data_IF_321456077715
#
_entry.id   IF_321456077715
#
_cell.length_a   1.000
_cell.length_b   1.000
_cell.length_c   1.000
_cell.angle_alpha   90.00
_cell.angle_beta   90.00
_cell.angle_gamma   90.00
#
_symmetry.space_group_name_H-M   'P 1'
#
loop_
_entity.id
_entity.type
_entity.pdbx_description
1 polymer ?
#
# COMPACT_ATOMS: atom_id res chain seq x y z
N UNK A 1 35.79 -40.63 -29.93
CA UNK A 1 35.07 -40.05 -29.08
C UNK A 1 35.77 -38.15 -29.25
N UNK A 2 35.22 -38.21 -30.49
CA UNK A 2 34.98 -36.32 -31.08
C UNK A 2 35.85 -35.22 -29.92
N UNK A 3 36.49 -34.59 -29.79
CA UNK A 3 36.58 -33.49 -29.07
C UNK A 3 35.76 -32.34 -29.24
N UNK A 4 35.12 -32.01 -27.77
CA UNK A 4 34.21 -30.77 -28.10
C UNK A 4 35.38 -30.08 -28.33
N UNK A 5 34.37 -28.90 -29.17
CA UNK A 5 35.28 -27.56 -29.53
C UNK A 5 35.15 -26.78 -28.21
N UNK A 6 36.09 -25.88 -27.96
CA UNK A 6 36.82 -25.05 -26.61
C UNK A 6 35.46 -23.54 -26.97
N UNK A 7 34.40 -23.46 -26.51
CA UNK A 7 33.53 -22.76 -26.35
C UNK A 7 33.64 -21.45 -25.25
N UNK A 8 34.38 -20.80 -25.70
CA UNK A 8 34.51 -19.41 -25.08
C UNK A 8 33.22 -19.20 -23.89
N UNK A 9 32.54 -19.16 -24.40
CA UNK A 9 30.73 -18.55 -24.08
C UNK A 9 30.40 -19.66 -22.85
N UNK A 10 31.51 -20.88 -22.51
CA UNK A 10 30.79 -21.72 -21.60
C UNK A 10 31.51 -22.72 -20.91
N UNK A 11 32.65 -22.44 -21.79
CA UNK A 11 33.83 -23.29 -21.25
C UNK A 11 34.90 -21.98 -20.19
N UNK A 12 35.31 -22.73 -19.32
CA UNK A 12 36.42 -21.78 -18.53
C UNK A 12 37.65 -22.29 -19.09
N UNK A 13 38.93 -21.61 -19.17
CA UNK A 13 40.01 -21.87 -19.46
C UNK A 13 40.54 -22.44 -17.96
N UNK A 14 41.63 -23.20 -18.20
CA UNK A 14 42.45 -23.78 -17.28
C UNK A 14 42.98 -22.64 -16.66
N UNK A 15 43.06 -22.34 -15.32
CA UNK A 15 43.68 -21.24 -14.70
C UNK A 15 45.19 -21.41 -14.45
N UNK A 16 45.90 -20.83 -15.05
CA UNK A 16 47.52 -20.78 -15.29
C UNK A 16 48.18 -19.66 -14.56
N UNK A 17 47.69 -18.65 -13.74
CA UNK A 17 47.76 -17.94 -12.98
C UNK A 17 48.67 -18.65 -11.37
N UNK A 18 48.64 -18.08 -10.58
CA UNK A 18 49.88 -17.72 -9.43
C UNK A 18 49.02 -17.75 -8.38
N UNK A 19 49.16 -19.12 -7.30
CA UNK A 19 47.87 -19.00 -6.32
C UNK A 19 48.53 -18.35 -4.95
N UNK A 20 48.11 -17.58 -4.48
CA UNK A 20 48.30 -16.99 -3.18
C UNK A 20 47.78 -17.61 -2.12
N UNK A 21 48.60 -18.06 -0.96
CA UNK A 21 47.70 -18.32 0.29
C UNK A 21 46.67 -17.08 1.07
N UNK A 22 45.54 -17.50 1.03
CA UNK A 22 44.57 -16.64 1.25
C UNK A 22 43.80 -17.39 2.60
N UNK A 23 44.15 -16.86 3.85
CA UNK A 23 43.34 -17.26 5.16
C UNK A 23 41.97 -16.70 4.86
N UNK A 24 40.94 -17.48 4.40
CA UNK A 24 39.50 -17.36 4.42
C UNK A 24 39.42 -16.72 5.60
N UNK A 25 39.52 -17.60 7.29
CA UNK A 25 39.23 -17.53 8.38
C UNK A 25 39.36 -16.14 8.78
N UNK A 26 40.75 -15.84 8.71
CA UNK A 26 40.87 -14.38 9.03
C UNK A 26 40.56 -13.20 8.40
N UNK A 27 39.79 -13.42 6.95
CA UNK A 27 39.65 -12.32 6.50
C UNK A 27 38.11 -12.11 6.93
N UNK A 28 37.66 -13.59 6.70
CA UNK A 28 36.41 -13.80 6.50
C UNK A 28 35.84 -12.85 8.23
N UNK A 29 36.21 -13.04 9.25
CA UNK A 29 36.36 -12.87 10.16
C UNK A 29 36.23 -11.35 10.53
N UNK A 30 37.36 -10.33 10.33
CA UNK A 30 37.76 -8.60 9.95
C UNK A 30 36.20 -8.61 9.07
N UNK A 31 36.07 -9.18 8.13
CA UNK A 31 35.52 -8.69 7.21
C UNK A 31 33.79 -8.72 7.90
N UNK A 32 33.54 -9.65 8.69
CA UNK A 32 32.27 -9.87 9.48
C UNK A 32 32.38 -8.30 10.20
N UNK A 33 33.29 -8.49 10.92
CA UNK A 33 34.11 -7.44 11.96
C UNK A 33 33.64 -6.12 11.57
N UNK A 34 34.14 -5.72 10.75
CA UNK A 34 33.61 -4.17 10.04
C UNK A 34 32.55 -3.98 9.25
N UNK A 35 31.86 -5.03 8.77
CA UNK A 35 30.48 -4.93 8.62
C UNK A 35 29.36 -4.88 9.33
N UNK A 36 29.77 -5.62 10.53
CA UNK A 36 29.23 -5.43 11.71
C UNK A 36 29.27 -4.14 12.40
N UNK A 37 30.13 -3.41 12.62
CA UNK A 37 30.50 -2.23 13.14
C UNK A 37 29.96 -0.77 12.25
N UNK A 38 30.43 -1.15 10.92
CA UNK A 38 29.51 -0.10 9.99
C UNK A 38 28.07 -0.11 10.07
N UNK A 39 27.81 -1.57 10.00
CA UNK A 39 25.76 -1.72 10.36
C UNK A 39 25.09 -0.83 11.15
N UNK A 40 25.93 -1.26 12.51
CA UNK A 40 25.88 -0.80 13.45
C UNK A 40 25.78 0.86 13.89
N UNK A 41 26.89 1.37 13.18
CA UNK A 41 27.39 2.85 13.44
C UNK A 41 26.21 3.43 12.15
N UNK A 42 26.01 2.80 10.98
CA UNK A 42 24.96 3.29 9.81
C UNK A 42 23.68 3.20 10.29
N UNK A 43 23.54 2.38 11.40
CA UNK A 43 21.78 2.34 11.92
C UNK A 43 21.54 3.29 12.88
N UNK A 44 22.78 3.54 13.63
CA UNK A 44 22.20 4.62 14.66
C UNK A 44 22.57 6.14 13.82
N UNK A 45 23.33 6.36 12.70
CA UNK A 45 23.45 7.47 12.12
C UNK A 45 21.87 7.58 11.32
N UNK A 46 21.18 6.64 10.49
CA UNK A 46 20.41 7.10 9.11
C UNK A 46 18.78 5.73 10.30
N UNK A 47 19.10 5.54 11.06
CA UNK A 47 17.27 4.90 11.64
C UNK A 47 16.18 5.60 11.48
N UNK A 48 15.84 5.38 10.90
CA UNK A 48 14.25 6.00 10.96
C UNK A 48 13.28 6.45 11.60
N UNK A 49 12.61 7.14 11.63
CA UNK A 49 11.91 7.77 13.30
C UNK A 49 10.69 6.39 13.30
N UNK A 50 10.41 6.50 14.73
CA UNK A 50 9.32 5.49 15.25
C UNK A 50 8.35 5.84 14.92
N UNK A 51 7.73 6.18 13.79
CA UNK A 51 6.30 6.64 13.65
C UNK A 51 5.06 6.00 14.26
N UNK A 52 4.39 6.48 14.95
CA UNK A 52 2.97 5.94 15.65
C UNK A 52 1.70 5.62 14.48
N UNK A 53 1.64 4.65 14.32
CA UNK A 53 0.10 4.03 13.68
C UNK A 53 -0.66 4.61 13.88
N UNK A 54 -1.42 5.46 12.86
CA UNK A 54 -2.59 6.01 12.96
C UNK A 54 -4.00 5.37 12.95
N UNK A 55 -4.83 5.70 13.76
CA UNK A 55 -5.69 4.63 14.47
C UNK A 55 -6.93 5.90 13.94
N UNK A 56 -8.01 5.17 13.76
CA UNK A 56 -9.48 6.10 13.39
C UNK A 56 -9.37 7.02 14.85
N UNK A 57 -9.34 6.65 15.79
CA UNK A 57 -9.35 7.30 17.45
C UNK A 57 -8.62 8.49 17.37
N UNK A 58 -7.34 8.37 16.40
CA UNK A 58 -6.34 9.59 16.44
C UNK A 58 -6.45 10.45 15.27
N UNK A 59 -7.08 9.76 13.95
CA UNK A 59 -8.03 10.79 12.85
C UNK A 59 -9.36 11.14 13.48
N UNK A 60 -9.97 10.74 14.29
CA UNK A 60 -11.31 11.42 14.53
C UNK A 60 -11.15 12.37 15.49
N UNK A 61 -10.27 12.76 16.21
CA UNK A 61 -9.86 13.38 17.32
C UNK A 61 -9.23 14.63 16.35
N UNK A 62 -8.57 14.21 15.57
CA UNK A 62 -7.63 15.47 14.90
C UNK A 62 -8.01 15.77 13.73
N UNK A 63 -9.30 15.14 13.48
CA UNK A 63 -10.07 15.75 12.14
C UNK A 63 -11.61 15.06 12.33
N UNK A 64 -12.25 15.56 13.04
CA UNK A 64 -13.39 15.15 13.27
C UNK A 64 -14.62 15.53 11.98
N UNK A 65 -14.44 16.24 11.07
CA UNK A 65 -15.50 16.25 9.99
C UNK A 65 -14.81 16.11 9.18
N UNK A 66 -13.75 15.62 8.69
CA UNK A 66 -13.26 14.55 7.70
C UNK A 66 -13.79 13.22 8.02
N UNK A 67 -13.62 12.65 9.26
CA UNK A 67 -14.03 11.37 9.70
C UNK A 67 -15.32 11.34 9.26
N UNK A 68 -16.34 12.17 9.73
CA UNK A 68 -17.99 12.16 10.31
C UNK A 68 -18.62 12.22 8.49
N UNK A 69 -17.50 12.88 7.71
CA UNK A 69 -17.99 12.86 6.07
C UNK A 69 -17.91 12.10 5.70
N UNK A 70 -16.60 11.27 5.87
CA UNK A 70 -15.81 9.45 5.07
C UNK A 70 -16.88 8.77 5.89
N UNK A 71 -17.50 8.89 7.37
CA UNK A 71 -18.34 8.19 7.97
C UNK A 71 -19.79 8.00 6.80
N UNK A 72 -20.24 9.31 6.68
CA UNK A 72 -21.46 9.47 6.16
C UNK A 72 -21.54 8.84 4.29
N UNK A 73 -20.31 8.81 3.79
CA UNK A 73 -20.02 8.22 2.37
C UNK A 73 -20.07 6.76 2.42
N UNK A 74 -18.87 6.17 3.63
CA UNK A 74 -19.45 4.75 3.57
C UNK A 74 -20.85 4.31 4.36
N UNK A 75 -21.76 5.09 4.90
CA UNK A 75 -23.13 4.65 5.27
C UNK A 75 -24.26 4.63 4.32
N UNK A 76 -23.82 5.57 2.98
CA UNK A 76 -24.50 5.92 2.12
C UNK A 76 -23.96 4.88 0.29
N UNK A 77 -22.56 4.10 0.86
CA UNK A 77 -21.91 3.73 -0.04
C UNK A 77 -21.34 4.44 -1.60
N UNK A 78 -21.23 5.36 -0.85
CA UNK A 78 -20.75 6.52 -1.98
C UNK A 78 -18.64 6.14 -1.99
N UNK A 79 -18.33 5.58 -0.53
CA UNK A 79 -16.67 5.75 -0.48
C UNK A 79 -16.09 5.27 -1.64
N UNK A 80 -14.55 5.17 -1.37
CA UNK A 80 -14.04 4.56 -3.00
C UNK A 80 -14.04 3.28 -2.50
N UNK A 81 -13.88 2.85 -1.28
CA UNK A 81 -13.95 1.19 -1.03
C UNK A 81 -15.50 0.84 -1.35
N UNK A 82 -16.23 1.81 -1.23
CA UNK A 82 -17.72 1.14 -2.17
C UNK A 82 -17.71 1.33 -3.22
N UNK A 83 -16.73 1.89 -3.85
CA UNK A 83 -16.70 1.74 -5.63
C UNK A 83 -15.61 0.85 -5.89
N UNK A 84 -14.99 0.31 -4.71
CA UNK A 84 -13.38 -0.39 -5.58
C UNK A 84 -13.69 -1.56 -6.61
N UNK A 85 -14.63 -2.08 -6.02
CA UNK A 85 -14.64 -3.52 -6.85
C UNK A 85 -13.96 -4.78 -6.22
N UNK A 86 -13.43 -5.60 -7.03
CA UNK A 86 -12.86 -6.87 -6.61
C UNK A 86 -11.38 -6.91 -5.91
N UNK A 87 -10.85 -7.08 -4.51
CA UNK A 87 -11.71 -8.72 -3.99
C UNK A 87 -12.38 -8.52 -2.69
N UNK A 88 -13.48 -7.17 -2.96
CA UNK A 88 -13.93 -6.52 -1.64
C UNK A 88 -15.67 -5.94 -2.40
N UNK A 89 -15.54 -6.19 -2.88
CA UNK A 89 -17.19 -5.95 -4.12
C UNK A 89 -17.46 -6.25 -5.52
N UNK A 90 -18.30 -5.70 -5.77
CA UNK A 90 -19.19 -6.22 -7.60
C UNK A 90 -19.27 -4.44 -7.91
N UNK A 91 -18.43 -3.43 -7.06
CA UNK A 91 -18.96 -2.35 -7.76
C UNK A 91 -17.87 -1.27 -8.72
N UNK A 92 -16.86 -1.67 -8.65
CA UNK A 92 -15.74 -1.15 -9.21
C UNK A 92 -15.00 -2.12 -10.59
N UNK A 93 -13.86 -1.16 -11.63
CA UNK A 93 -13.90 -2.16 -12.43
C UNK A 93 -12.54 -2.65 -12.29
N UNK A 94 -11.99 -4.10 -12.53
CA UNK A 94 -10.76 -4.67 -12.25
C UNK A 94 -9.62 -3.81 -13.17
N UNK A 95 -8.48 -3.90 -12.00
CA UNK A 95 -7.10 -3.59 -12.91
C UNK A 95 -7.18 -4.64 -14.04
N UNK A 96 -6.42 -4.20 -15.16
CA UNK A 96 -6.47 -4.78 -16.34
C UNK A 96 -4.72 -4.18 -17.13
N UNK A 97 -4.45 -5.70 -18.07
CA UNK A 97 -3.38 -5.08 -19.04
C UNK A 97 -4.02 -5.57 -20.56
N UNK A 98 -4.44 -4.81 -21.64
CA UNK A 98 -5.31 -5.90 -22.47
C UNK A 98 -5.94 -6.30 -21.87
N UNK A 99 -6.18 -7.63 -22.47
CA UNK A 99 -7.24 -8.83 -21.86
C UNK A 99 -6.81 -9.26 -20.43
N UNK A 100 -6.10 -8.94 -20.20
CA UNK A 100 -5.36 -9.35 -18.60
C UNK A 100 -5.82 -8.62 -17.54
N UNK A 101 -6.89 -9.54 -17.21
CA UNK A 101 -7.53 -8.90 -15.96
C UNK A 101 -8.05 -9.94 -14.98
N UNK A 102 -7.17 -10.25 -14.26
CA UNK A 102 -6.69 -11.30 -12.96
C UNK A 102 -7.96 -10.84 -11.62
N UNK A 103 -7.72 -9.69 -11.60
CA UNK A 103 -8.62 -9.47 -10.70
C UNK A 103 -10.31 -9.58 -10.54
N UNK A 104 -10.67 -10.02 -11.99
CA UNK A 104 -12.10 -10.26 -12.13
C UNK A 104 -11.71 -11.95 -12.07
N UNK A 105 -10.65 -12.89 -12.68
CA UNK A 105 -10.76 -13.80 -12.56
C UNK A 105 -10.70 -14.80 -10.94
N UNK A 106 -10.20 -14.15 -10.01
CA UNK A 106 -10.45 -14.22 -8.59
C UNK A 106 -11.82 -13.84 -8.44
N UNK A 107 -12.13 -12.48 -8.54
CA UNK A 107 -13.28 -12.18 -7.59
C UNK A 107 -13.31 -11.47 -6.35
N UNK A 108 -14.48 -11.64 -5.94
CA UNK A 108 -14.95 -11.07 -4.52
C UNK A 108 -13.95 -12.38 -3.45
N UNK A 109 -13.85 -12.38 -2.04
CA UNK A 109 -13.02 -13.23 -1.62
C UNK A 109 -12.75 -12.62 -0.16
N UNK A 110 -12.53 -11.08 -0.16
CA UNK A 110 -12.53 -10.11 1.36
C UNK A 110 -14.13 -9.76 1.62
N UNK A 111 -15.05 -10.17 1.29
CA UNK A 111 -16.35 -9.13 1.31
C UNK A 111 -16.14 -8.01 2.03
N UNK A 112 -16.62 -6.92 1.42
CA UNK A 112 -16.81 -5.74 2.74
C UNK A 112 -17.81 -5.09 1.88
N UNK A 113 -18.85 -4.55 2.99
CA UNK A 113 -19.97 -3.94 3.35
C UNK A 113 -19.88 -3.03 3.30
N UNK A 114 -19.56 -1.96 3.09
CA UNK A 114 -19.12 -0.46 3.72
C UNK A 114 -20.22 0.06 4.77
N UNK A 115 -21.60 0.31 4.31
CA UNK A 115 -22.91 0.21 5.42
C UNK A 115 -22.96 -0.70 6.28
N UNK A 116 -22.82 -1.63 6.34
CA UNK A 116 -22.35 -2.53 7.23
C UNK A 116 -21.36 -2.93 8.01
N UNK A 117 -20.10 -3.11 7.67
CA UNK A 117 -19.01 -3.13 8.43
C UNK A 117 -18.57 -2.41 9.37
N UNK A 118 -18.93 -0.73 8.28
CA UNK A 118 -18.02 0.21 8.80
C UNK A 118 -19.13 1.22 9.96
N UNK A 119 -20.28 0.90 9.49
CA UNK A 119 -21.20 1.82 10.52
C UNK A 119 -22.39 1.65 11.00
N UNK A 120 -23.17 0.14 10.50
CA UNK A 120 -24.35 -0.25 10.96
C UNK A 120 -23.93 -0.80 12.03
N UNK A 121 -23.22 -2.07 11.48
CA UNK A 121 -22.65 -3.25 13.01
C UNK A 121 -22.15 -2.78 13.87
N UNK A 122 -21.18 -1.98 13.81
CA UNK A 122 -20.13 -1.01 14.94
C UNK A 122 -21.37 -0.55 15.99
N UNK A 123 -22.15 0.71 15.22
CA UNK A 123 -23.23 1.20 16.27
C UNK A 123 -24.21 0.12 16.63
N UNK A 124 -24.66 -1.14 16.02
CA UNK A 124 -25.70 -2.32 16.60
C UNK A 124 -24.99 -2.90 18.09
N UNK A 125 -23.54 -2.86 17.78
CA UNK A 125 -22.77 -3.57 18.97
C UNK A 125 -23.16 -2.46 20.20
N UNK A 126 -22.97 -1.14 20.44
CA UNK A 126 -22.95 -0.65 21.47
C UNK A 126 -24.15 -0.87 22.09
N UNK A 127 -23.83 -0.47 23.55
CA UNK A 127 -25.25 -0.45 24.32
C UNK A 127 -26.08 0.24 24.23
N UNK A 128 -27.52 -0.15 24.10
CA UNK A 128 -28.94 0.28 23.78
C UNK A 128 -29.09 1.97 24.19
N UNK A 129 -29.04 2.87 23.01
CA UNK A 129 -29.43 3.80 23.39
C UNK A 129 -30.75 4.28 22.72
N UNK A 130 -31.69 4.96 23.33
CA UNK A 130 -33.02 5.08 22.46
C UNK A 130 -33.11 5.37 21.54
N UNK A 131 -32.23 6.79 21.45
CA UNK A 131 -32.12 7.70 20.17
C UNK A 131 -31.05 7.07 18.91
N UNK A 132 -30.43 5.92 19.38
CA UNK A 132 -29.17 5.49 18.63
C UNK A 132 -30.85 4.02 18.05
N UNK A 133 -31.13 3.67 18.46
CA UNK A 133 -31.87 2.69 18.34
C UNK A 133 -32.77 2.96 17.48
N UNK A 134 -33.50 4.20 17.76
CA UNK A 134 -34.65 4.58 16.82
C UNK A 134 -34.22 4.50 15.09
N UNK A 135 -32.71 5.08 15.67
CA UNK A 135 -32.35 5.55 14.12
C UNK A 135 -31.62 4.43 13.46
N UNK A 136 -31.15 3.16 14.08
CA UNK A 136 -30.97 2.15 13.51
C UNK A 136 -31.98 1.38 12.89
N UNK A 137 -33.27 1.31 13.81
CA UNK A 137 -34.37 0.73 13.34
C UNK A 137 -35.16 1.81 11.81
N UNK A 138 -34.94 2.88 12.03
CA UNK A 138 -35.43 4.27 10.87
C UNK A 138 -34.73 3.70 9.66
N UNK A 139 -33.57 3.81 9.57
CA UNK A 139 -32.62 3.15 8.55
C UNK A 139 -32.67 1.25 7.85
N UNK A 140 -32.83 0.89 8.95
CA UNK A 140 -32.71 -1.01 8.74
C UNK A 140 -34.16 -1.13 7.85
N UNK A 141 -35.42 -0.85 8.47
CA UNK A 141 -36.79 -0.51 8.16
C UNK A 141 -36.88 -0.12 6.84
N UNK A 142 -36.19 1.18 6.71
CA UNK A 142 -36.17 2.19 4.87
C UNK A 142 -35.99 1.44 3.98
N UNK A 143 -36.95 1.47 2.84
CA UNK A 143 -36.63 0.60 1.66
C UNK A 143 -35.28 1.40 0.97
N UNK A 144 -34.63 0.52 -0.28
CA UNK A 144 -33.36 1.17 -0.37
C UNK A 144 -33.34 2.60 -1.34
N UNK A 145 -34.64 2.40 -2.27
CA UNK A 145 -35.40 4.03 -2.44
C UNK A 145 -35.47 4.93 -1.09
N UNK A 146 -35.76 5.02 -0.44
CA UNK A 146 -35.31 5.71 0.94
C UNK A 146 -34.07 6.39 1.53
N UNK A 147 -33.37 4.85 1.50
CA UNK A 147 -31.91 5.08 1.82
C UNK A 147 -31.31 5.51 0.69
N UNK A 148 -31.63 5.73 -0.34
CA UNK A 148 -30.97 6.46 -1.62
C UNK A 148 -31.00 8.00 -1.56
N UNK A 149 -32.40 8.01 -1.45
CA UNK A 149 -33.23 9.43 -0.95
C UNK A 149 -32.45 10.04 -0.27
N UNK A 150 -32.38 9.88 1.06
CA UNK A 150 -31.10 10.72 2.44
C UNK A 150 -30.10 10.46 1.80
N UNK A 151 -29.56 9.47 1.34
CA UNK A 151 -27.88 9.62 0.79
C UNK A 151 -27.91 10.86 0.18
N UNK A 152 -28.27 11.22 -1.19
CA UNK A 152 -28.59 11.66 -2.14
C UNK A 152 -28.69 13.45 -1.26
N UNK A 153 -29.50 13.22 -0.28
CA UNK A 153 -29.74 14.62 0.01
C UNK A 153 -28.76 15.14 1.32
N UNK A 154 -27.95 13.80 1.65
CA UNK A 154 -26.78 13.64 2.21
C UNK A 154 -25.64 14.49 1.85
N UNK A 155 -25.35 13.87 0.65
CA UNK A 155 -24.51 14.55 -0.34
C UNK A 155 -24.42 15.51 -0.67
N UNK A 156 -25.30 16.12 -1.07
CA UNK A 156 -25.62 17.89 -0.93
C UNK A 156 -25.22 18.99 -0.29
N UNK A 157 -24.89 18.14 1.17
CA UNK A 157 -24.89 19.11 2.24
C UNK A 157 -24.07 18.93 2.80
N UNK A 158 -23.01 17.52 2.73
CA UNK A 158 -21.64 16.88 3.56
C UNK A 158 -20.49 17.64 3.47
N UNK A 159 -20.51 19.01 2.46
CA UNK A 159 -19.46 19.91 2.48
C UNK A 159 -19.71 21.30 3.73
N UNK A 160 -20.93 21.00 3.97
CA UNK A 160 -21.35 22.00 4.86
C UNK A 160 -21.54 21.26 6.67
N UNK A 161 -20.99 19.96 6.60
CA UNK A 161 -21.47 19.10 7.94
C UNK A 161 -20.46 20.19 9.04
N UNK A 162 -21.24 20.08 10.05
CA UNK A 162 -20.47 21.00 11.35
C UNK A 162 -20.45 19.77 12.39
N UNK A 163 -18.97 19.87 13.34
CA UNK A 163 -19.46 18.90 14.26
C UNK A 163 -19.25 19.74 15.68
N UNK A 164 -20.04 19.57 16.87
CA UNK A 164 -20.34 20.89 17.52
C UNK A 164 -21.17 19.99 19.01
N UNK A 165 -20.52 20.53 20.07
CA UNK A 165 -21.15 19.52 21.74
C UNK A 165 -21.76 18.25 21.48
N UNK A 166 -20.80 17.68 20.70
CA UNK A 166 -20.92 16.23 20.50
C UNK A 166 -21.39 15.33 19.73
N UNK A 167 -21.97 16.66 18.91
CA UNK A 167 -22.84 16.14 17.85
C UNK A 167 -22.76 16.56 15.75
N UNK A 168 -22.90 15.76 15.48
CA UNK A 168 -22.78 16.07 13.36
C UNK A 168 -24.13 16.68 13.78
N UNK A 169 -24.12 17.98 13.00
CA UNK A 169 -24.75 19.04 12.53
C UNK A 169 -24.93 18.65 10.64
N UNK A 170 -25.88 18.83 10.30
CA UNK A 170 -26.10 19.14 8.60
C UNK A 170 -27.29 19.71 8.79
N UNK A 171 -27.15 21.11 7.50
CA UNK A 171 -28.18 21.53 7.02
C UNK A 171 -29.05 21.45 5.86
N UNK A 172 -29.69 19.69 6.91
CA UNK A 172 -31.14 19.49 6.06
C UNK A 172 -31.57 18.41 7.45
N UNK A 173 -32.83 18.60 7.23
CA UNK A 173 -33.64 17.32 7.75
C UNK A 173 -34.06 16.70 6.71
N UNK A 174 -33.71 16.41 5.37
CA UNK A 174 -33.64 15.56 4.41
C UNK A 174 -32.75 14.15 4.45
N UNK A 175 -32.10 14.25 5.33
CA UNK A 175 -30.91 13.12 5.21
C UNK A 175 -31.50 11.70 6.35
N UNK A 176 -32.76 11.81 6.48
CA UNK A 176 -32.92 10.63 7.84
C UNK A 176 -32.71 10.81 8.95
N UNK A 177 -31.94 9.81 9.54
CA UNK A 177 -31.44 8.79 9.78
C UNK A 177 -30.06 9.35 10.25
N UNK A 178 -29.38 9.71 9.59
CA UNK A 178 -28.10 9.87 9.04
C UNK A 178 -27.14 10.48 10.02
N UNK A 179 -27.30 12.02 10.51
CA UNK A 179 -26.76 12.79 11.21
C UNK A 179 -26.67 12.04 12.61
N UNK A 180 -27.90 11.08 13.14
CA UNK A 180 -27.80 10.93 14.26
C UNK A 180 -26.84 9.84 14.04
N UNK A 181 -26.90 8.72 13.33
CA UNK A 181 -25.90 7.73 12.76
C UNK A 181 -24.65 8.29 13.12
N UNK A 182 -24.07 8.91 12.45
CA UNK A 182 -22.74 9.71 12.47
C UNK A 182 -22.37 10.23 13.61
N UNK A 183 -23.41 11.14 14.55
CA UNK A 183 -23.20 11.75 15.75
C UNK A 183 -22.56 10.44 16.60
N UNK A 184 -23.25 9.05 16.67
CA UNK A 184 -22.80 8.43 17.93
C UNK A 184 -21.65 7.60 17.18
N UNK A 185 -21.37 7.30 15.74
CA UNK A 185 -20.39 6.89 15.07
C UNK A 185 -18.83 7.27 15.59
N UNK A 186 -19.09 8.72 15.39
CA UNK A 186 -18.06 9.76 15.86
C UNK A 186 -17.55 9.36 16.65
N UNK A 187 -18.75 9.79 18.35
CA UNK A 187 -18.57 9.28 19.50
C UNK A 187 -17.46 7.96 19.40
N UNK A 188 -17.85 6.95 19.20
CA UNK A 188 -17.63 5.89 19.22
C UNK A 188 -16.24 5.78 18.63
N UNK A 189 -15.97 6.56 17.68
CA UNK A 189 -14.61 6.50 17.18
C UNK A 189 -13.31 7.44 17.93
N UNK A 190 -13.88 8.42 18.63
CA UNK A 190 -13.32 9.45 19.26
C UNK A 190 -12.94 8.72 20.56
N UNK A 191 -13.47 8.04 20.90
CA UNK A 191 -13.09 6.93 22.52
C UNK A 191 -12.61 6.04 21.96
N UNK A 192 -11.99 5.34 20.44
CA UNK A 192 -11.59 4.21 20.31
C UNK A 192 -12.73 2.75 20.74
N UNK A 193 -13.79 2.93 20.55
CA UNK A 193 -14.36 1.75 20.59
C UNK A 193 -14.60 1.71 19.13
N UNK A 194 -14.36 2.13 18.07
CA UNK A 194 -14.81 1.95 16.75
C UNK A 194 -13.75 0.91 16.17
N UNK A 195 -12.39 1.39 16.53
CA UNK A 195 -10.84 0.94 16.42
C UNK A 195 -11.13 -0.65 16.48
N UNK A 196 -11.56 -0.79 17.89
CA UNK A 196 -11.87 -2.31 18.93
C UNK A 196 -13.09 -2.94 17.99
N UNK A 197 -13.93 -2.39 17.58
CA UNK A 197 -15.18 -2.85 16.71
C UNK A 197 -14.69 -3.50 15.27
N UNK A 198 -13.93 -2.99 14.21
CA UNK A 198 -13.60 -3.41 13.10
C UNK A 198 -12.87 -4.57 13.28
N UNK A 199 -12.04 -5.19 14.47
CA UNK A 199 -11.23 -5.52 14.29
C UNK A 199 -11.84 -7.45 15.07
N UNK A 200 -12.70 -6.74 16.61
CA UNK A 200 -12.86 -7.63 17.78
C UNK A 200 -13.88 -8.90 16.64
N UNK A 201 -14.41 -9.04 15.51
CA UNK A 201 -15.04 -10.57 15.13
C UNK A 201 -13.53 -11.13 14.41
N UNK A 202 -12.67 -11.19 14.33
CA UNK A 202 -11.40 -12.11 14.88
C UNK A 202 -10.85 -12.60 16.55
N UNK A 203 -11.14 -12.03 17.68
CA UNK A 203 -10.69 -12.68 18.74
C UNK A 203 -9.95 -11.17 19.13
N UNK A 204 -9.51 -11.84 20.38
CA UNK A 204 -8.66 -11.10 21.45
C UNK A 204 -7.04 -10.08 20.46
N UNK A 205 -6.89 -11.41 20.19
CA UNK A 205 -5.31 -11.02 19.61
C UNK A 205 -5.60 -11.49 17.83
N UNK A 206 -5.90 -11.04 17.34
CA UNK A 206 -5.61 -10.75 15.64
C UNK A 206 -4.39 -9.99 14.94
N UNK A 207 -4.72 -10.27 13.85
CA UNK A 207 -3.13 -9.39 12.46
C UNK A 207 -4.41 -9.24 11.51
N UNK A 208 -5.54 -9.15 11.34
CA UNK A 208 -6.37 -8.83 10.03
C UNK A 208 -6.93 -7.35 10.69
N UNK A 209 -6.62 -6.48 10.24
CA UNK A 209 -6.31 -4.96 10.10
C UNK A 209 -6.86 -4.73 8.79
N UNK A 210 -7.59 -5.08 7.85
CA UNK A 210 -8.03 -4.91 6.50
C UNK A 210 -9.36 -3.85 6.74
N UNK A 211 -10.13 -3.67 7.64
CA UNK A 211 -11.33 -3.42 8.16
C UNK A 211 -11.11 -1.22 8.40
N UNK A 212 -10.21 -1.57 9.68
CA UNK A 212 -9.48 -0.13 9.89
C UNK A 212 -8.85 0.54 8.62
N UNK A 213 -7.32 -0.23 7.76
CA UNK A 213 -7.14 -0.01 7.31
C UNK A 213 -8.07 0.63 5.94
N UNK A 214 -8.52 0.39 5.28
CA UNK A 214 -9.53 0.73 4.27
C UNK A 214 -10.46 1.53 4.57
N UNK A 215 -11.44 1.76 6.28
CA UNK A 215 -11.90 3.18 6.27
C UNK A 215 -10.99 4.03 6.44
N UNK A 216 -10.01 3.98 6.99
CA UNK A 216 -8.97 4.76 6.88
C UNK A 216 -8.39 5.69 5.43
N UNK A 217 -7.99 4.55 4.70
CA UNK A 217 -7.72 5.11 3.21
C UNK A 217 -8.71 5.82 2.94
N UNK A 218 -10.27 5.86 3.15
CA UNK A 218 -11.18 6.42 2.25
C UNK A 218 -11.21 7.82 2.93
N UNK A 219 -10.33 8.62 4.05
CA UNK A 219 -10.74 9.50 4.35
C UNK A 219 -9.12 10.72 3.98
N UNK A 220 -9.65 12.22 4.11
CA UNK A 220 -8.35 12.59 3.41
C UNK A 220 -7.28 12.54 4.45
N UNK A 221 -7.35 12.72 5.88
CA UNK A 221 -6.72 12.63 6.73
C UNK A 221 -5.49 12.17 6.35
N UNK A 222 -5.29 10.92 6.47
CA UNK A 222 -4.19 9.70 5.78
C UNK A 222 -3.26 10.48 4.97
N UNK A 223 -3.91 10.68 4.05
CA UNK A 223 -3.67 10.83 2.52
C UNK A 223 -2.67 12.62 2.33
N UNK A 224 -3.08 13.41 3.45
CA UNK A 224 -3.18 14.97 3.91
C UNK A 224 -1.65 14.62 4.59
N UNK A 225 -1.62 13.27 5.47
CA UNK A 225 0.02 13.37 6.25
C UNK A 225 0.42 12.87 5.28
N UNK A 226 0.83 11.75 4.73
CA UNK A 226 1.61 11.35 3.36
C UNK A 226 1.86 12.08 2.56
N UNK A 227 0.96 13.39 2.36
CA UNK A 227 1.16 14.48 0.95
C UNK A 227 2.58 15.35 2.25
N UNK A 228 2.22 15.58 3.53
CA UNK A 228 3.34 16.49 3.65
C UNK A 228 4.40 15.44 4.14
N UNK A 229 4.64 14.54 4.13
CA UNK A 229 5.70 13.84 4.70
C UNK A 229 6.45 13.33 3.01
N UNK A 230 5.82 13.67 2.11
CA UNK A 230 5.91 13.50 0.66
C UNK A 230 6.43 12.53 0.18
N UNK A 231 5.25 11.22 1.04
CA UNK A 231 5.17 9.51 0.82
C UNK A 231 4.60 9.37 -0.59
N UNK A 232 3.86 10.47 -1.39
CA UNK A 232 2.62 10.38 -2.42
C UNK A 232 3.52 9.96 -3.65
N UNK A 233 3.02 9.31 -4.34
CA UNK A 233 3.61 8.29 -6.03
C UNK A 233 4.12 9.29 -6.72
N UNK A 234 3.50 10.52 -7.26
CA UNK A 234 3.99 11.60 -7.76
C UNK A 234 5.35 12.49 -7.22
N UNK A 235 5.78 11.94 -6.58
CA UNK A 235 6.62 12.59 -5.60
C UNK A 235 7.95 11.93 -5.38
N UNK A 236 7.72 10.33 -6.02
CA UNK A 236 8.49 9.33 -6.04
C UNK A 236 8.58 8.98 -4.81
N UNK A 237 7.34 9.20 -4.19
CA UNK A 237 7.31 8.32 -2.66
C UNK A 237 7.31 7.29 -2.53
N UNK A 238 7.04 6.51 -2.85
CA UNK A 238 7.98 4.77 -2.72
C UNK A 238 9.00 4.79 -2.08
N UNK A 239 10.04 5.52 -2.63
CA UNK A 239 11.45 5.60 -2.34
C UNK A 239 11.73 6.60 -0.95
N UNK A 240 10.83 7.43 -0.61
CA UNK A 240 10.75 8.69 0.21
C UNK A 240 10.42 8.21 2.04
N UNK A 241 10.94 8.36 2.58
CA UNK A 241 10.87 7.95 3.93
C UNK A 241 10.66 9.90 5.11
N UNK A 242 10.09 9.65 5.89
CA UNK A 242 9.27 10.36 6.52
C UNK A 242 10.96 11.48 7.36
N UNK A 243 10.68 12.53 7.15
CA UNK A 243 12.31 12.94 7.56
C UNK A 243 13.40 13.57 6.64
N UNK A 244 14.41 13.22 7.62
CA UNK A 244 15.58 13.39 6.68
C UNK A 244 16.31 11.92 6.06
N UNK A 245 15.62 10.76 6.52
CA UNK A 245 16.26 9.48 6.05
C UNK A 245 16.43 8.82 4.69
N UNK A 246 17.40 7.93 4.61
CA UNK A 246 17.14 7.52 3.41
C UNK A 246 16.07 6.36 3.15
N UNK A 247 15.49 6.63 2.38
CA UNK A 247 14.06 5.77 2.05
C UNK A 247 14.74 4.38 1.27
N UNK A 248 13.19 4.12 0.57
CA UNK A 248 13.62 2.92 -0.26
C UNK A 248 14.16 3.06 -1.11
N UNK A 249 15.31 3.45 -1.54
CA UNK A 249 16.30 3.50 -2.85
C UNK A 249 16.57 2.64 -3.75
N UNK A 250 16.44 1.43 -3.02
CA UNK A 250 15.95 0.46 -4.24
C UNK A 250 14.94 0.05 -4.94
N UNK A 251 13.59 0.62 -4.54
CA UNK A 251 12.80 0.56 -5.46
C UNK A 251 12.67 1.83 -6.67
N UNK A 252 13.47 2.31 -6.74
CA UNK A 252 13.88 3.52 -7.79
C UNK A 252 13.34 3.21 -9.25
N UNK A 253 13.43 1.38 -9.20
CA UNK A 253 12.97 0.89 -10.45
C UNK A 253 11.76 0.47 -11.01
N UNK A 254 10.99 0.53 -9.72
CA UNK A 254 8.83 0.42 -9.89
C UNK A 254 8.58 1.96 -9.82
N UNK A 255 9.23 2.88 -8.58
CA UNK A 255 8.84 4.48 -8.97
C UNK A 255 9.35 4.88 -10.27
N UNK A 256 9.65 4.86 -10.97
CA UNK A 256 10.24 5.45 -12.34
C UNK A 256 9.26 5.44 -13.08
N UNK A 257 8.59 4.02 -13.23
CA UNK A 257 7.63 3.61 -14.00
C UNK A 257 6.10 4.90 -14.20
N UNK A 258 5.79 5.13 -12.47
CA UNK A 258 4.92 6.01 -12.13
C UNK A 258 5.25 7.16 -12.80
N UNK A 259 6.26 7.49 -13.08
CA UNK A 259 6.54 9.11 -13.56
C UNK A 259 6.14 9.19 -15.10
N UNK A 260 5.92 8.36 -15.61
CA UNK A 260 6.15 8.59 -17.56
C UNK A 260 4.91 7.41 -17.93
N UNK A 261 3.90 8.83 -18.80
CA UNK A 261 3.16 7.48 -19.41
C UNK A 261 3.14 5.95 -20.35
N UNK A 262 2.25 5.54 -20.14
CA UNK A 262 1.02 5.17 -19.93
C UNK A 262 0.86 5.13 -18.36
N UNK A 263 1.46 4.62 -17.20
CA UNK A 263 1.61 4.30 -16.03
C UNK A 263 0.85 5.39 -15.08
N UNK A 264 1.72 6.87 -15.50
CA UNK A 264 1.23 7.88 -14.68
C UNK A 264 -0.04 8.23 -14.87
N UNK A 265 -0.99 7.89 -16.08
CA UNK A 265 -2.62 8.58 -16.02
C UNK A 265 -2.82 7.40 -15.98
N UNK A 266 -2.68 5.76 -16.08
CA UNK A 266 -3.45 4.79 -16.09
C UNK A 266 -4.16 4.36 -14.79
N UNK A 267 -5.13 4.07 -14.62
CA UNK A 267 -6.34 3.24 -13.80
C UNK A 267 -5.99 1.65 -13.46
N UNK A 268 -4.94 1.34 -13.86
CA UNK A 268 -4.41 0.54 -13.73
C UNK A 268 -2.92 0.34 -13.54
N UNK A 269 -2.48 1.92 -13.27
CA UNK A 269 -0.90 1.72 -12.83
C UNK A 269 0.19 0.78 -12.54
N UNK A 270 -0.31 0.45 -11.40
CA UNK A 270 0.30 -0.30 -10.00
C UNK A 270 0.08 -1.57 -10.71
N UNK A 271 -0.79 -2.48 -11.48
CA UNK A 271 -0.94 -3.94 -12.35
C UNK A 271 0.23 -3.47 -13.76
N UNK A 272 -0.02 -2.56 -13.99
CA UNK A 272 1.08 -2.18 -15.33
C UNK A 272 2.49 -2.25 -15.29
N UNK A 273 3.03 -1.52 -14.02
CA UNK A 273 3.99 -1.40 -13.29
C UNK A 273 4.34 -3.09 -12.71
N UNK A 274 3.84 -3.25 -11.96
CA UNK A 274 4.21 -4.89 -11.85
C UNK A 274 4.45 -5.75 -12.82
N UNK A 275 3.68 -5.56 -13.79
CA UNK A 275 3.74 -6.26 -14.76
C UNK A 275 5.04 -5.98 -16.08
N UNK A 276 5.50 -5.07 -15.96
CA UNK A 276 6.59 -4.68 -16.84
C UNK A 276 7.63 -4.82 -16.05
N UNK A 277 7.88 -4.79 -14.40
CA UNK A 277 8.70 -5.42 -14.06
C UNK A 277 9.33 -7.00 -13.38
N UNK A 278 7.94 -7.67 -13.42
CA UNK A 278 7.96 -9.55 -13.67
C UNK A 278 8.95 -9.04 -15.26
N UNK A 279 8.65 -8.69 -16.69
CA UNK A 279 9.05 -8.86 -17.43
C UNK A 279 10.40 -8.74 -17.53
N UNK A 280 11.14 -7.55 -17.07
CA UNK A 280 12.39 -7.24 -16.91
C UNK A 280 12.96 -8.38 -15.82
N UNK A 281 12.64 -8.89 -14.98
CA UNK A 281 13.02 -9.48 -14.16
C UNK A 281 13.49 -10.79 -14.87
N UNK A 282 11.99 -11.79 -15.44
CA UNK A 282 12.32 -12.59 -16.30
C UNK A 282 13.43 -12.13 -17.13
N UNK A 283 13.53 -11.60 -17.79
CA UNK A 283 14.16 -11.10 -18.61
C UNK A 283 15.85 -10.89 -18.54
N UNK A 284 15.82 -10.49 -16.97
CA UNK A 284 17.38 -11.06 -16.51
C UNK A 284 17.87 -11.93 -15.82
N UNK A 285 16.83 -13.08 -15.06
CA UNK A 285 17.14 -14.33 -15.12
C UNK A 285 17.02 -15.01 -16.12
N UNK A 286 16.27 -14.97 -17.43
CA UNK A 286 17.10 -15.58 -18.54
C UNK A 286 18.09 -15.54 -19.36
N UNK A 287 18.43 -14.09 -19.16
CA UNK A 287 20.05 -13.39 -19.62
C UNK A 287 21.17 -14.45 -19.88
N UNK A 288 21.19 -15.70 -19.00
CA UNK A 288 22.49 -16.23 -19.28
C UNK A 288 22.24 -17.32 -20.35
N UNK A 289 20.92 -17.47 -20.81
CA UNK A 289 20.07 -18.53 -21.50
C UNK A 289 20.09 -17.75 -23.25
N UNK A 290 20.23 -16.56 -23.16
CA UNK A 290 19.61 -15.71 -24.35
C UNK A 290 21.17 -15.34 -25.30
N UNK A 291 21.00 -16.12 -26.38
CA UNK A 291 22.17 -15.90 -27.37
C UNK A 291 22.72 -14.62 -27.40
N UNK A 292 23.89 -14.20 -27.59
CA UNK A 292 24.18 -12.72 -28.22
C UNK A 292 24.27 -12.00 -26.98
N UNK A 293 22.99 -11.75 -26.16
CA UNK A 293 23.14 -10.67 -24.83
C UNK A 293 23.88 -11.54 -23.24
N UNK A 294 24.27 -12.98 -23.56
CA UNK A 294 24.97 -13.73 -22.61
C UNK A 294 26.23 -12.97 -22.75
N UNK A 295 26.54 -12.65 -23.50
CA UNK A 295 28.04 -12.38 -24.52
C UNK A 295 28.82 -11.24 -24.35
N UNK A 296 27.55 -9.73 -24.04
CA UNK A 296 27.53 -8.70 -23.96
C UNK A 296 28.90 -8.47 -23.01
N UNK A 297 28.81 -8.92 -21.55
CA UNK A 297 29.79 -8.63 -20.78
C UNK A 297 31.69 -8.85 -21.19
N UNK A 298 31.22 -9.91 -21.83
CA UNK A 298 32.68 -9.97 -22.51
C UNK A 298 32.82 -9.60 -23.85
N UNK A 299 32.45 -8.87 -24.24
CA UNK A 299 32.46 -8.06 -25.79
C UNK A 299 32.64 -6.51 -25.46
N UNK A 300 32.03 -6.60 -24.48
CA UNK A 300 32.44 -5.21 -23.67
C UNK A 300 33.79 -5.16 -22.83
N UNK A 301 34.38 -6.15 -22.80
CA UNK A 301 35.72 -6.10 -22.09
C UNK A 301 36.00 -5.70 -20.68
N UNK A 302 34.88 -5.41 -20.02
CA UNK A 302 34.89 -4.96 -18.86
C UNK A 302 35.62 -5.36 -17.55
N UNK A 303 35.58 -6.64 -18.17
CA UNK A 303 36.65 -7.60 -17.05
C UNK A 303 37.85 -7.34 -17.42
N UNK A 304 38.57 -6.78 -18.72
CA UNK A 304 40.19 -6.44 -19.14
C UNK A 304 40.11 -5.04 -17.58
N UNK A 305 39.12 -4.16 -17.88
CA UNK A 305 38.77 -2.88 -16.55
C UNK A 305 38.97 -3.56 -15.27
N UNK A 306 38.53 -4.10 -14.89
CA UNK A 306 38.37 -5.26 -13.34
C UNK A 306 39.77 -5.58 -13.27
N UNK A 307 40.26 -6.52 -14.11
CA UNK A 307 41.42 -7.48 -13.99
C UNK A 307 42.73 -6.56 -14.39
N UNK A 308 42.82 -5.04 -14.58
CA UNK A 308 43.80 -4.55 -15.42
C UNK A 308 45.08 -5.15 -14.99
N UNK A 309 45.78 -5.03 -14.38
CA UNK A 309 47.31 -5.46 -13.68
C UNK A 309 47.03 -7.01 -14.62
N UNK A 310 46.08 -7.77 -14.19
CA UNK A 310 46.63 -9.12 -14.82
C UNK A 310 46.65 -9.04 -16.43
N UNK A 311 46.07 -8.41 -17.03
CA UNK A 311 45.55 -8.43 -18.82
C UNK A 311 46.87 -7.50 -18.55
N UNK A 312 47.68 -6.76 -18.10
CA UNK A 312 48.47 -5.91 -18.33
C UNK A 312 49.82 -6.45 -18.27
N UNK A 313 49.99 -7.69 -17.49
CA UNK A 313 51.42 -8.59 -16.97
C UNK A 313 51.38 -9.74 -18.54
N UNK A 314 50.24 -9.85 -19.17
CA UNK A 314 50.31 -10.64 -20.10
C UNK A 314 50.15 -10.02 -21.59
N UNK A 315 50.25 -9.11 -21.52
CA UNK A 315 50.72 -8.06 -22.61
C UNK A 315 51.82 -7.98 -23.30
#
# INVERSE_FOLDING_TARGET
MTKKAFRPDVDAPEYKGAYVPYDIIKEGAIAVLVVLILTAALALVFSSPDEKAITIKTWSNADTVDFAQTAGDELTGTSAVAGYGAPYNNNGTAQHWGFLAPEHWVGVHIPINTTNDFVINPLSDQPAQPRLTAALNEWKSASSATQSAWGAAYAKVEAKLTYSNGQVHLPTTAAGPIPVLLSYETQMARSGALDQALIAQNGFYTTNYTKPLLFISDGTYFAGLASKQHLAGDQWGMMNETGQYPGQAWLWLYTFWYQISPYNTSASGDFLVWGTMMILTALLVLLPFIPGLRSVPRRLKIYRIIWREHYARQA
#
